data_IF_533688829235
#
_entry.id   IF_533688829235
#
_cell.length_a   1.000
_cell.length_b   1.000
_cell.length_c   1.000
_cell.angle_alpha   90.00
_cell.angle_beta   90.00
_cell.angle_gamma   90.00
#
_symmetry.space_group_name_H-M   'P 1'
#
loop_
_entity.id
_entity.type
_entity.pdbx_description
1 polymer ?
#
# COMPACT_ATOMS: atom_id res chain seq x y z
N UNK A 1 22.01 -39.87 -19.89
CA UNK A 1 21.94 -39.23 -18.11
C UNK A 1 20.89 -38.25 -18.39
N UNK A 2 20.08 -37.90 -17.50
CA UNK A 2 19.16 -36.64 -17.71
C UNK A 2 19.84 -35.24 -16.82
N UNK A 3 19.40 -34.45 -17.68
CA UNK A 3 20.75 -33.31 -17.53
C UNK A 3 19.66 -32.77 -16.67
N UNK A 4 20.40 -32.81 -15.06
CA UNK A 4 20.13 -32.39 -13.67
C UNK A 4 19.58 -30.51 -14.36
N UNK A 5 18.83 -29.97 -14.50
CA UNK A 5 18.72 -28.60 -14.95
C UNK A 5 18.95 -27.79 -13.71
N UNK A 6 19.74 -26.74 -13.83
CA UNK A 6 20.47 -26.11 -12.54
C UNK A 6 19.50 -25.66 -11.59
N UNK A 7 18.92 -26.21 -10.32
CA UNK A 7 17.93 -25.53 -9.25
C UNK A 7 18.30 -24.20 -9.40
N UNK A 8 16.99 -23.58 -9.74
CA UNK A 8 16.61 -22.30 -9.80
C UNK A 8 16.79 -21.56 -8.25
N UNK A 9 16.47 -22.82 -7.49
CA UNK A 9 16.69 -21.90 -5.93
C UNK A 9 17.38 -21.40 -5.07
N UNK A 10 19.00 -22.44 -5.96
CA UNK A 10 20.41 -21.77 -5.44
C UNK A 10 21.20 -20.95 -6.26
N UNK A 11 20.36 -19.91 -7.03
CA UNK A 11 21.04 -18.93 -8.04
C UNK A 11 21.16 -17.78 -7.16
N UNK A 12 22.10 -16.56 -6.66
CA UNK A 12 21.43 -15.30 -6.73
C UNK A 12 20.67 -14.58 -6.80
N UNK A 13 20.21 -14.69 -8.40
CA UNK A 13 19.04 -14.37 -9.08
C UNK A 13 17.88 -14.52 -7.85
N UNK A 14 17.21 -15.75 -7.62
CA UNK A 14 16.35 -16.36 -6.84
C UNK A 14 16.95 -15.14 -5.40
N UNK A 15 17.55 -15.35 -5.07
CA UNK A 15 17.49 -14.08 -3.64
C UNK A 15 17.18 -12.97 -4.12
N UNK A 16 17.66 -11.99 -5.03
CA UNK A 16 17.34 -11.01 -5.72
C UNK A 16 15.97 -10.55 -5.64
N UNK A 17 15.12 -11.89 -6.30
CA UNK A 17 13.85 -11.87 -6.53
C UNK A 17 13.13 -11.90 -5.37
N UNK A 18 13.32 -12.57 -4.55
CA UNK A 18 12.78 -12.69 -2.92
C UNK A 18 12.83 -11.47 -2.29
N UNK A 19 14.61 -11.04 -2.55
CA UNK A 19 13.98 -10.06 -1.83
C UNK A 19 13.45 -8.69 -2.38
N UNK A 20 13.77 -8.56 -3.27
CA UNK A 20 12.85 -7.51 -3.98
C UNK A 20 10.86 -7.39 -3.97
N UNK A 21 10.45 -9.11 -3.71
CA UNK A 21 8.89 -8.95 -3.22
C UNK A 21 9.10 -8.71 -1.80
N UNK A 22 10.18 -9.13 -1.10
CA UNK A 22 9.34 -8.46 0.36
C UNK A 22 9.77 -7.26 0.57
N UNK A 23 11.20 -6.86 -0.16
CA UNK A 23 10.93 -4.98 -0.46
C UNK A 23 9.10 -4.34 -1.19
N UNK A 24 8.95 -5.07 -2.17
CA UNK A 24 7.79 -4.84 -2.37
C UNK A 24 6.44 -4.50 -1.61
N UNK A 25 6.25 -5.80 -1.06
CA UNK A 25 5.35 -6.04 0.37
C UNK A 25 5.42 -5.12 1.29
N UNK A 26 6.23 -4.77 1.94
CA UNK A 26 6.99 -3.81 2.87
C UNK A 26 6.30 -2.20 2.36
N UNK A 27 7.62 -2.22 1.12
CA UNK A 27 6.51 -0.77 1.15
C UNK A 27 4.84 -0.29 0.75
N UNK A 28 3.78 -1.41 0.29
CA UNK A 28 2.49 -1.40 0.36
C UNK A 28 2.22 -1.55 1.71
N UNK A 29 2.68 -2.33 2.87
CA UNK A 29 2.18 -2.22 4.27
C UNK A 29 2.76 -0.50 4.81
N UNK A 30 3.70 -0.32 4.40
CA UNK A 30 4.04 1.65 4.75
C UNK A 30 3.16 1.87 4.64
N UNK A 31 3.14 1.90 3.35
CA UNK A 31 1.81 3.09 2.54
C UNK A 31 0.60 3.13 3.11
N UNK A 32 0.08 1.50 3.51
CA UNK A 32 -1.14 1.21 3.74
C UNK A 32 -1.42 1.71 5.52
N UNK A 33 -0.64 1.68 5.92
CA UNK A 33 -0.63 2.53 7.59
C UNK A 33 -0.01 3.75 7.30
N UNK A 34 0.22 4.47 6.35
CA UNK A 34 1.13 5.91 6.95
C UNK A 34 -0.27 6.59 5.84
N UNK A 35 -0.82 6.49 4.62
CA UNK A 35 -1.16 6.80 3.75
C UNK A 35 -2.84 6.41 3.85
N UNK A 36 -4.16 7.17 3.44
CA UNK A 36 -5.09 7.17 3.61
C UNK A 36 -6.51 7.78 4.92
N UNK A 37 -7.69 8.37 4.42
CA UNK A 37 -7.81 8.30 5.56
C UNK A 37 -8.83 7.91 6.04
N UNK A 38 -8.96 7.73 7.64
CA UNK A 38 -9.30 6.57 8.73
C UNK A 38 -10.23 5.50 8.20
N UNK A 39 -10.14 4.57 8.15
CA UNK A 39 -11.23 3.44 8.31
C UNK A 39 -12.88 3.60 8.51
N UNK A 40 -13.48 3.91 7.79
CA UNK A 40 -14.63 4.32 8.36
C UNK A 40 -14.89 5.81 7.96
N UNK A 41 -14.38 6.73 7.79
CA UNK A 41 -14.24 7.85 7.51
C UNK A 41 -15.37 8.52 6.13
N UNK A 42 -16.28 9.18 6.45
CA UNK A 42 -16.73 9.28 5.07
C UNK A 42 -16.79 11.05 4.54
N UNK A 43 -16.32 10.80 3.67
CA UNK A 43 -16.15 12.37 2.89
C UNK A 43 -17.14 13.07 3.28
N UNK A 44 -16.76 14.75 3.71
CA UNK A 44 -17.85 15.74 3.76
C UNK A 44 -17.76 16.38 2.60
N UNK A 45 -18.37 16.78 1.51
CA UNK A 45 -17.98 18.03 0.81
C UNK A 45 -17.81 19.34 1.40
N UNK A 46 -17.65 20.18 0.65
CA UNK A 46 -17.72 21.99 0.91
C UNK A 46 -19.02 22.24 1.27
N UNK A 47 -19.20 22.79 2.43
CA UNK A 47 -20.79 23.08 2.52
C UNK A 47 -21.38 24.60 2.92
N UNK A 48 -22.47 25.18 2.59
CA UNK A 48 -22.53 26.11 3.09
C UNK A 48 -22.99 26.15 4.30
N UNK A 49 -22.51 26.99 5.93
CA UNK A 49 -23.16 26.93 6.60
C UNK A 49 -23.41 28.35 7.34
N UNK A 50 -24.31 28.46 7.83
CA UNK A 50 -24.54 30.17 7.99
C UNK A 50 -23.99 31.22 7.29
N UNK A 51 -24.00 31.48 6.54
CA UNK A 51 -23.09 31.82 5.23
C UNK A 51 -21.51 32.23 4.81
N UNK A 52 -21.05 30.77 5.59
CA UNK A 52 -19.51 30.84 5.90
C UNK A 52 -19.79 29.24 4.52
N UNK A 53 -18.43 29.70 3.77
CA UNK A 53 -17.91 28.10 3.50
C UNK A 53 -17.10 27.30 4.10
N UNK A 54 -17.77 26.04 4.50
CA UNK A 54 -16.92 25.29 5.52
C UNK A 54 -16.36 24.07 4.03
N UNK A 55 -14.93 24.32 4.72
CA UNK A 55 -13.55 23.18 3.88
C UNK A 55 -14.29 21.43 4.09
N UNK A 56 -13.63 20.99 3.02
CA UNK A 56 -14.09 19.98 3.21
C UNK A 56 -13.54 18.76 4.29
N UNK A 57 -13.68 18.16 4.91
CA UNK A 57 -13.48 17.08 5.96
C UNK A 57 -13.73 15.71 6.07
N UNK A 58 -12.68 14.85 6.12
CA UNK A 58 -12.90 13.66 6.84
C UNK A 58 -14.09 13.40 7.92
N UNK A 59 -15.00 13.01 8.27
CA UNK A 59 -15.39 12.66 9.47
C UNK A 59 -15.47 10.92 9.61
N UNK A 60 -15.25 10.61 10.98
CA UNK A 60 -15.43 9.57 11.80
C UNK A 60 -16.54 9.33 11.73
N UNK A 61 -17.18 8.04 11.58
CA UNK A 61 -18.52 7.34 11.95
C UNK A 61 -18.99 7.35 13.85
#
# INVERSE_FOLDING_TARGET
DAEELPALRKGPLFWCALGGFALMMAALVTTALMTGAPPGSQYQPPRLEGGKVVPPEYKEK
#
